data_IF_780752169777
#
_entry.id   IF_780752169777
#
_cell.length_a   1.000
_cell.length_b   1.000
_cell.length_c   1.000
_cell.angle_alpha   90.00
_cell.angle_beta   90.00
_cell.angle_gamma   90.00
#
_symmetry.space_group_name_H-M   'P 1'
#
loop_
_entity.id
_entity.type
_entity.pdbx_description
1 polymer ?
#
# COMPACT_ATOMS: atom_id res chain seq x y z
N UNK A 1 7.75 0.46 -15.19
CA UNK A 1 8.18 -0.12 -15.75
C UNK A 1 9.76 0.07 -14.34
N UNK A 2 9.62 -0.98 -13.39
CA UNK A 2 10.63 -0.79 -12.48
C UNK A 2 11.80 -0.51 -12.82
N UNK A 3 12.63 0.42 -12.16
CA UNK A 3 13.93 0.20 -12.48
C UNK A 3 15.10 -0.61 -11.61
N UNK A 4 14.17 -0.61 -10.65
CA UNK A 4 14.18 -2.09 -9.70
C UNK A 4 13.39 -2.84 -9.36
N UNK A 5 14.19 -4.08 -8.57
CA UNK A 5 13.15 -5.32 -8.01
C UNK A 5 13.10 -5.11 -6.83
N UNK A 6 13.68 -3.60 -5.76
CA UNK A 6 14.12 -3.65 -4.40
C UNK A 6 12.33 -2.98 -3.81
N UNK A 7 11.93 -1.85 -4.85
CA UNK A 7 11.05 -1.24 -4.60
C UNK A 7 9.61 -2.20 -4.73
N UNK A 8 8.87 -2.85 -5.21
CA UNK A 8 8.29 -4.02 -5.01
C UNK A 8 8.23 -4.93 -3.70
N UNK A 9 9.58 -5.02 -3.37
CA UNK A 9 10.43 -6.06 -2.84
C UNK A 9 9.81 -5.41 -0.68
N UNK A 10 10.71 -4.13 -1.04
CA UNK A 10 10.31 -3.18 0.31
C UNK A 10 8.47 -3.12 0.57
N UNK A 11 7.89 -2.82 -0.60
CA UNK A 11 6.50 -2.89 -0.38
C UNK A 11 6.20 -4.00 0.42
N UNK A 12 5.98 -4.77 -0.48
CA UNK A 12 5.70 -6.40 -0.29
C UNK A 12 5.67 -6.41 1.45
N UNK A 13 7.57 -6.46 1.74
CA UNK A 13 7.53 -6.47 3.29
C UNK A 13 7.24 -5.62 4.18
N UNK A 14 6.68 -4.46 4.04
CA UNK A 14 6.27 -3.40 4.91
C UNK A 14 4.95 -3.74 4.89
N UNK A 15 3.54 -4.08 3.63
CA UNK A 15 2.52 -3.26 3.83
C UNK A 15 1.90 -5.12 4.40
N UNK A 16 2.53 -5.98 3.79
CA UNK A 16 1.68 -7.41 3.89
C UNK A 16 2.10 -7.90 5.02
N UNK A 17 3.08 -8.16 5.66
CA UNK A 17 3.10 -8.39 7.23
C UNK A 17 2.03 -7.66 8.12
N UNK A 18 1.57 -6.45 7.92
CA UNK A 18 0.83 -5.61 8.56
C UNK A 18 -1.11 -5.93 8.45
N UNK A 19 -1.29 -6.12 6.87
CA UNK A 19 -2.25 -6.92 5.94
C UNK A 19 -3.02 -8.35 6.82
N UNK A 20 -1.81 -9.20 7.06
CA UNK A 20 -2.39 -10.41 7.49
C UNK A 20 -2.03 -9.81 8.93
N UNK A 21 -1.66 -9.47 9.82
CA UNK A 21 -1.53 -8.95 11.30
C UNK A 21 -3.13 -8.85 12.11
N UNK A 22 -3.50 -7.67 10.91
CA UNK A 22 -5.25 -7.24 11.11
C UNK A 22 -6.02 -8.44 10.94
N UNK A 23 -5.85 -9.00 9.83
CA UNK A 23 -6.53 -10.35 9.38
C UNK A 23 -6.70 -11.87 11.03
N UNK A 24 -5.69 -11.92 11.02
CA UNK A 24 -5.28 -12.90 12.34
C UNK A 24 -5.50 -12.23 13.25
N UNK A 25 -5.42 -10.82 13.83
CA UNK A 25 -5.84 -10.92 14.90
C UNK A 25 -7.19 -11.30 15.14
N UNK A 26 -8.28 -10.49 14.40
CA UNK A 26 -9.69 -10.87 14.28
C UNK A 26 -9.58 -12.68 14.53
N UNK A 27 -8.97 -13.45 13.47
CA UNK A 27 -9.13 -14.75 13.48
C UNK A 27 -8.57 -15.39 15.21
N UNK A 28 -8.10 -14.80 15.97
CA UNK A 28 -7.39 -15.07 17.04
C UNK A 28 -8.40 -15.11 18.66
N UNK A 29 -9.71 -13.30 18.30
CA UNK A 29 -10.74 -13.64 18.89
C UNK A 29 -11.23 -14.18 19.02
N UNK A 30 -11.81 -15.78 18.13
CA UNK A 30 -12.47 -16.75 18.08
C UNK A 30 -13.65 -16.37 16.67
N UNK A 31 -13.46 -15.51 16.46
CA UNK A 31 -14.70 -15.28 15.22
C UNK A 31 -14.51 -15.98 14.06
N UNK A 32 -13.19 -16.58 13.42
CA UNK A 32 -13.29 -18.04 13.04
C UNK A 32 -12.09 -18.49 13.04
N UNK A 33 -11.80 -19.76 12.45
CA UNK A 33 -10.99 -20.69 12.49
C UNK A 33 -10.17 -20.84 11.53
N UNK A 34 -8.86 -21.07 11.54
CA UNK A 34 -7.96 -21.16 10.50
C UNK A 34 -8.15 -22.77 9.64
N UNK A 35 -8.88 -22.24 8.72
CA UNK A 35 -8.91 -23.40 7.58
C UNK A 35 -8.45 -23.23 6.21
N UNK A 36 -9.08 -23.81 5.03
CA UNK A 36 -8.40 -23.38 3.51
C UNK A 36 -9.03 -22.72 3.17
N UNK A 37 -10.17 -22.03 3.57
CA UNK A 37 -11.35 -20.68 3.42
C UNK A 37 -10.55 -19.69 3.90
N UNK A 38 -10.53 -19.51 5.00
CA UNK A 38 -9.37 -18.34 5.48
C UNK A 38 -7.92 -18.42 5.06
N UNK A 39 -7.22 -19.17 4.85
CA UNK A 39 -5.93 -19.28 3.80
C UNK A 39 -6.26 -18.69 2.48
N UNK A 40 -7.15 -19.13 1.53
CA UNK A 40 -8.10 -18.49 0.66
C UNK A 40 -8.13 -16.94 0.94
N UNK A 41 -8.59 -16.44 2.11
CA UNK A 41 -8.87 -15.30 2.29
C UNK A 41 -7.91 -14.00 2.21
N UNK A 42 -6.76 -14.43 2.84
CA UNK A 42 -5.42 -14.64 3.59
C UNK A 42 -4.58 -13.67 1.95
N UNK A 43 -4.49 -15.30 1.11
CA UNK A 43 -4.05 -14.85 0.25
C UNK A 43 -4.78 -13.86 -0.90
N UNK A 44 -5.63 -13.39 -0.83
CA UNK A 44 -6.68 -12.46 -1.67
C UNK A 44 -6.31 -11.21 -1.62
N UNK A 45 -6.13 -10.98 0.16
CA UNK A 45 -6.31 -9.70 1.07
C UNK A 45 -4.93 -9.62 0.53
N UNK A 46 -3.72 -10.14 0.74
CA UNK A 46 -1.76 -10.28 0.43
C UNK A 46 -2.32 -9.02 -1.45
N UNK A 47 -3.01 -9.89 -2.19
CA UNK A 47 -2.81 -9.24 -2.86
C UNK A 47 -3.29 -7.93 -2.94
N UNK A 48 -4.75 -7.50 -2.67
CA UNK A 48 -5.88 -6.56 -2.78
C UNK A 48 -4.88 -5.48 -2.16
N UNK A 49 -4.34 -6.09 -0.71
CA UNK A 49 -3.44 -4.88 -0.26
C UNK A 49 -2.08 -3.78 -0.58
N UNK A 50 -1.63 -5.47 -1.37
CA UNK A 50 -0.07 -4.94 -2.07
C UNK A 50 -0.36 -3.75 -3.23
N UNK A 51 -1.52 -4.01 -3.95
CA UNK A 51 -1.75 -3.40 -4.96
C UNK A 51 -2.15 -1.89 -4.71
N UNK A 52 -2.77 -1.76 -3.81
CA UNK A 52 -2.60 -0.43 -2.76
C UNK A 52 -1.42 0.54 -2.72
N UNK A 53 -0.71 -0.70 -1.95
CA UNK A 53 0.92 -0.12 -1.88
C UNK A 53 1.52 0.08 -2.65
N UNK A 54 1.59 -0.72 -3.75
CA UNK A 54 2.34 -0.60 -5.46
C UNK A 54 1.88 0.91 -5.80
N UNK A 55 0.76 0.89 -5.81
CA UNK A 55 0.26 2.21 -6.43
C UNK A 55 1.16 3.87 -5.41
N UNK A 56 1.06 3.83 -4.41
CA UNK A 56 1.45 4.62 -3.77
C UNK A 56 2.71 5.35 -4.34
N UNK A 57 3.24 4.06 -3.93
CA UNK A 57 4.76 3.91 -3.96
C UNK A 57 5.39 4.11 -5.65
N UNK A 58 4.93 3.97 -6.54
CA UNK A 58 4.92 4.12 -7.78
C UNK A 58 4.74 5.24 -8.53
N UNK A 59 3.53 6.02 -7.71
CA UNK A 59 3.63 7.51 -7.56
C UNK A 59 4.47 8.07 -7.22
N UNK A 60 4.50 8.40 -6.09
CA UNK A 60 5.83 8.75 -5.37
C UNK A 60 6.80 8.77 -6.41
N UNK A 61 7.72 7.56 -6.70
CA UNK A 61 8.91 7.71 -7.89
C UNK A 61 8.66 8.29 -9.07
N UNK A 62 7.47 8.02 -9.47
CA UNK A 62 7.01 9.04 -10.65
C UNK A 62 7.42 10.87 -9.89
N UNK A 63 6.64 11.03 -9.51
CA UNK A 63 7.02 12.78 -9.10
C UNK A 63 8.20 13.02 -8.36
N UNK A 64 8.86 11.42 -7.80
CA UNK A 64 10.78 11.77 -7.60
C UNK A 64 11.29 12.25 -8.91
N UNK A 65 10.62 11.50 -10.00
CA UNK A 65 11.77 11.21 -11.54
C UNK A 65 11.11 13.18 -12.21
N UNK A 66 10.25 13.55 -11.91
CA UNK A 66 9.78 14.67 -12.04
C UNK A 66 10.28 16.11 -11.34
N UNK A 67 10.93 15.94 -10.35
CA UNK A 67 11.96 16.17 -10.03
C UNK A 67 11.63 16.80 -8.34
N UNK A 68 10.29 16.53 -7.71
CA UNK A 68 10.16 16.62 -6.17
C UNK A 68 11.17 16.02 -5.27
N UNK A 69 11.02 16.52 -4.48
CA UNK A 69 11.88 15.87 -3.54
C UNK A 69 11.02 14.44 -2.71
N UNK A 70 11.30 13.64 -2.08
CA UNK A 70 10.89 12.29 -1.75
C UNK A 70 9.87 12.48 -0.69
N UNK A 71 9.76 13.34 -0.32
CA UNK A 71 8.89 13.55 1.30
C UNK A 71 7.78 14.31 0.92
N UNK A 72 7.82 15.18 0.02
CA UNK A 72 6.35 15.99 -0.97
C UNK A 72 6.21 14.96 -2.13
N UNK A 73 6.75 14.16 -2.51
CA UNK A 73 6.60 12.98 -3.65
C UNK A 73 6.12 12.23 -2.78
N UNK A 74 6.27 11.37 -2.13
CA UNK A 74 5.38 10.34 -0.54
C UNK A 74 3.82 11.36 -0.42
N UNK A 75 3.46 12.09 0.31
CA UNK A 75 2.72 12.72 0.62
C UNK A 75 2.13 13.20 -0.28
N UNK A 76 2.36 13.39 -1.51
CA UNK A 76 1.07 14.15 -2.73
C UNK A 76 0.70 12.94 -3.17
N UNK A 77 1.73 11.56 -3.41
CA UNK A 77 1.04 10.34 -3.84
C UNK A 77 -0.02 9.68 -3.27
N UNK A 78 0.69 9.88 -1.78
CA UNK A 78 -0.51 9.35 -0.71
C UNK A 78 -1.90 10.06 -0.80
N UNK A 79 -1.36 11.56 -0.76
CA UNK A 79 -3.20 12.21 -0.59
C UNK A 79 -3.41 12.09 -2.01
N UNK A 80 -3.16 11.57 -3.48
CA UNK A 80 -4.06 11.69 -4.55
C UNK A 80 -4.49 10.10 -5.04
N UNK A 81 -3.54 9.45 -3.77
CA UNK A 81 -4.40 7.79 -4.19
C UNK A 81 -5.65 7.87 -2.76
N UNK A 82 -5.39 8.18 -1.77
CA UNK A 82 -6.24 8.12 -0.78
C UNK A 82 -7.55 7.70 -1.40
N UNK A 83 -8.33 8.90 -2.20
CA UNK A 83 -10.15 8.49 -2.51
C UNK A 83 -10.02 7.25 -3.48
N UNK A 84 -9.35 7.15 -4.06
CA UNK A 84 -9.07 5.06 -5.13
C UNK A 84 -8.83 4.62 -3.93
N UNK A 85 -8.41 4.29 -2.90
CA UNK A 85 -7.76 3.36 -2.23
C UNK A 85 -9.00 3.49 -0.96
N UNK A 86 -9.88 4.44 -0.37
CA UNK A 86 -10.83 4.48 -0.25
C UNK A 86 -11.98 3.81 -0.64
N UNK A 87 -12.41 4.42 -1.82
CA UNK A 87 -13.50 3.81 -2.76
C UNK A 87 -13.20 2.35 -2.69
N UNK A 88 -12.28 1.44 -3.34
CA UNK A 88 -11.92 0.34 -3.31
C UNK A 88 -11.91 -0.39 -2.29
N UNK A 89 -11.15 0.18 -1.08
CA UNK A 89 -11.40 -0.74 0.27
C UNK A 89 -12.79 -0.70 0.58
N UNK A 90 -13.60 0.04 0.87
CA UNK A 90 -15.47 0.44 0.62
C UNK A 90 -15.82 -0.81 0.33
N UNK A 91 -16.32 -0.82 -1.15
CA UNK A 91 -16.51 -1.52 -2.31
C UNK A 91 -16.51 -2.90 -1.84
N UNK A 92 -14.86 -3.54 -1.46
CA UNK A 92 -14.39 -4.71 -1.02
C UNK A 92 -15.07 -5.14 0.00
N UNK A 93 -15.06 -4.38 1.21
CA UNK A 93 -15.62 -4.16 2.22
C UNK A 93 -17.08 -4.56 2.49
N UNK A 94 -17.78 -3.91 1.74
CA UNK A 94 -19.40 -3.72 1.56
C UNK A 94 -19.68 -4.82 0.84
N UNK A 95 -18.98 -5.47 -0.03
CA UNK A 95 -19.46 -6.91 -0.89
C UNK A 95 -19.22 -7.64 0.26
N UNK A 96 -18.28 -7.70 0.48
CA UNK A 96 -17.85 -9.39 1.54
C UNK A 96 -18.90 -9.58 2.48
N UNK A 97 -19.37 -8.22 3.16
CA UNK A 97 -20.34 -8.09 4.26
C UNK A 97 -21.25 -9.19 4.19
N UNK A 98 -22.22 -9.42 3.44
CA UNK A 98 -23.01 -10.58 3.28
C UNK A 98 -22.16 -12.22 3.57
N UNK A 99 -21.24 -11.68 3.19
CA UNK A 99 -20.52 -13.35 3.34
C UNK A 99 -20.21 -13.66 5.08
N UNK A 100 -19.66 -12.48 6.02
CA UNK A 100 -19.90 -12.36 7.18
C UNK A 100 -20.95 -13.14 7.99
N UNK A 101 -22.18 -12.56 7.08
CA UNK A 101 -23.68 -12.57 8.44
C UNK A 101 -24.43 -13.95 7.28
N UNK A 102 -23.46 -14.66 6.95
CA UNK A 102 -24.34 -15.78 6.15
C UNK A 102 -24.71 -17.09 6.73
N UNK A 103 -25.86 -17.47 6.64
CA UNK A 103 -26.15 -18.42 7.72
C UNK A 103 -26.64 -19.71 6.76
N UNK A 104 -26.76 -20.81 7.57
CA UNK A 104 -26.90 -22.44 7.01
C UNK A 104 -25.86 -23.43 6.40
N UNK A 105 -26.11 -24.19 5.09
CA UNK A 105 -25.59 -25.16 4.93
C UNK A 105 -24.10 -24.20 4.56
N UNK A 106 -22.75 -24.92 4.66
CA UNK A 106 -21.54 -23.91 4.46
C UNK A 106 -21.25 -22.85 4.60
N UNK A 107 -22.09 -22.00 5.70
CA UNK A 107 -21.97 -20.88 6.74
C UNK A 107 -20.37 -20.96 6.98
N UNK A 108 -19.91 -21.93 8.02
CA UNK A 108 -18.39 -21.45 8.39
C UNK A 108 -17.57 -20.81 7.58
N UNK A 109 -17.04 -21.72 5.86
CA UNK A 109 -16.88 -21.69 4.68
C UNK A 109 -16.58 -20.23 4.52
N UNK A 110 -17.84 -19.74 3.87
CA UNK A 110 -18.23 -18.30 3.71
C UNK A 110 -17.80 -17.29 4.48
N UNK A 111 -18.16 -17.57 6.45
CA UNK A 111 -17.96 -16.66 7.08
C UNK A 111 -16.14 -16.15 7.19
N UNK A 112 -15.93 -17.63 7.28
CA UNK A 112 -14.13 -17.61 7.38
C UNK A 112 -13.80 -16.75 6.05
N UNK A 113 -13.94 -16.92 5.23
CA UNK A 113 -13.21 -15.84 4.15
C UNK A 113 -13.55 -14.49 4.46
N UNK A 114 -14.96 -14.41 4.75
CA UNK A 114 -15.42 -13.33 4.88
C UNK A 114 -15.18 -11.97 5.69
N UNK A 115 -14.91 -12.62 7.09
CA UNK A 115 -14.03 -11.97 8.13
C UNK A 115 -12.75 -11.71 7.75
N UNK A 116 -12.13 -13.08 7.07
CA UNK A 116 -10.86 -12.88 7.07
C UNK A 116 -10.49 -11.09 5.79
N UNK A 117 -11.28 -11.00 4.93
CA UNK A 117 -11.34 -9.94 4.00
C UNK A 117 -11.42 -9.04 4.08
N UNK A 118 -12.82 -8.55 5.12
CA UNK A 118 -13.44 -7.43 6.05
C UNK A 118 -12.32 -6.93 6.91
N UNK A 119 -11.99 -7.55 7.74
CA UNK A 119 -11.11 -7.08 9.21
C UNK A 119 -9.75 -6.81 8.63
N UNK A 120 -9.22 -7.63 7.71
CA UNK A 120 -8.25 -7.63 6.76
C UNK A 120 -7.82 -5.43 6.15
N UNK A 121 -8.88 -6.02 4.87
CA UNK A 121 -9.06 -4.77 4.71
C UNK A 121 -9.00 -3.46 5.44
N UNK A 122 -9.93 -3.44 6.20
CA UNK A 122 -10.28 -2.16 6.95
C UNK A 122 -8.85 -2.11 7.44
N UNK A 123 -8.05 -2.46 8.38
CA UNK A 123 -6.93 -3.27 9.45
C UNK A 123 -5.48 -2.68 8.33
N UNK A 124 -5.85 -3.39 7.37
CA UNK A 124 -4.66 -3.62 6.17
C UNK A 124 -4.79 -1.97 5.70
N UNK A 125 -5.29 -1.29 5.40
CA UNK A 125 -5.91 -0.13 4.22
C UNK A 125 -5.01 0.84 5.65
N UNK A 126 -5.50 0.86 6.72
CA UNK A 126 -5.32 1.90 7.99
C UNK A 126 -3.84 1.89 7.74
N UNK A 127 -3.48 0.41 8.08
CA UNK A 127 -1.68 0.48 8.04
C UNK A 127 -1.29 0.93 6.93
N UNK A 128 -1.31 0.45 5.91
CA UNK A 128 -1.00 1.04 4.37
C UNK A 128 -0.84 2.31 4.26
N UNK A 129 -1.81 2.90 4.61
CA UNK A 129 -1.68 4.51 4.22
C UNK A 129 -0.73 4.68 5.32
N UNK A 130 -0.68 4.49 6.51
CA UNK A 130 0.45 5.19 7.65
C UNK A 130 1.84 4.72 7.14
N UNK A 131 1.93 3.47 7.24
CA UNK A 131 3.19 2.33 6.63
C UNK A 131 3.51 2.71 6.09
N UNK A 132 3.42 2.82 4.45
CA UNK A 132 3.74 2.16 3.42
C UNK A 132 4.77 4.10 2.81
N UNK A 133 3.87 5.17 3.39
CA UNK A 133 4.91 6.63 3.76
C UNK A 133 6.17 6.51 4.03
N UNK A 134 5.80 6.35 5.36
CA UNK A 134 7.02 5.88 6.30
C UNK A 134 8.27 4.87 6.29
N UNK A 135 8.07 3.94 5.49
CA UNK A 135 9.14 2.95 4.77
C UNK A 135 9.42 3.94 3.95
N UNK A 136 8.53 4.30 2.88
CA UNK A 136 9.37 4.73 1.83
C UNK A 136 10.08 5.98 1.69
N UNK A 137 10.11 6.90 3.06
CA UNK A 137 10.99 7.81 3.43
C UNK A 137 12.38 7.18 3.89
N UNK A 138 11.59 6.48 4.47
CA UNK A 138 13.34 5.80 5.51
C UNK A 138 14.16 4.97 4.32
N UNK A 139 13.51 4.05 3.17
CA UNK A 139 14.65 3.53 2.72
C UNK A 139 14.47 4.32 1.16
N UNK A 140 13.76 5.11 0.29
CA UNK A 140 13.70 5.98 -1.02
C UNK A 140 15.02 6.47 -0.84
N UNK A 141 16.00 6.09 -1.91
CA UNK A 141 17.61 7.06 -1.83
C UNK A 141 16.94 8.69 -2.39
N UNK A 142 17.34 9.39 -2.05
CA UNK A 142 17.00 10.82 -2.73
C UNK A 142 17.91 10.67 -4.21
N UNK A 143 17.01 10.83 -4.80
CA UNK A 143 17.40 10.81 -6.22
C UNK A 143 18.27 12.24 -6.46
N UNK A 144 19.36 12.38 -5.68
CA UNK A 144 20.05 13.89 -5.70
C UNK A 144 20.92 13.98 -7.16
N UNK A 145 20.28 13.58 -8.26
CA UNK A 145 21.05 14.42 -9.56
C UNK A 145 20.15 15.38 -10.22
N UNK A 146 19.21 15.55 -10.16
CA UNK A 146 18.31 16.91 -10.57
C UNK A 146 19.29 18.16 -9.94
N UNK A 147 18.92 18.48 -8.41
CA UNK A 147 19.88 19.31 -8.00
C UNK A 147 21.38 20.05 -8.11
N UNK A 148 21.97 19.01 -8.68
CA UNK A 148 23.15 19.15 -8.80
C UNK A 148 23.18 19.36 -10.57
N UNK A 149 22.46 18.96 -11.00
CA UNK A 149 22.38 19.26 -13.28
C UNK A 149 22.05 20.70 -12.68
N UNK A 150 20.58 21.38 -11.86
CA UNK A 150 20.29 22.76 -11.64
C UNK A 150 21.49 23.77 -11.46
N UNK A 151 22.17 23.50 -10.49
CA UNK A 151 23.25 23.82 -9.58
C UNK A 151 24.30 23.98 -10.39
N UNK A 152 24.61 23.10 -11.14
CA UNK A 152 25.72 23.00 -12.13
C UNK A 152 25.53 24.08 -13.82
N UNK A 153 24.16 23.84 -14.39
CA UNK A 153 23.45 24.65 -15.27
C UNK A 153 23.21 26.38 -14.70
N UNK A 154 23.01 26.39 -13.45
CA UNK A 154 22.59 27.99 -12.79
C UNK A 154 24.52 28.86 -12.74
N UNK A 155 25.18 27.92 -12.69
CA UNK A 155 26.55 28.16 -12.41
C UNK A 155 27.10 28.51 -13.87
N UNK A 156 27.03 28.25 -14.67
CA UNK A 156 27.32 28.68 -16.06
C UNK A 156 27.22 29.95 -16.65
N UNK A 157 26.29 30.74 -15.97
CA UNK A 157 26.01 31.74 -16.97
C UNK A 157 26.17 33.33 -16.64
N UNK A 158 26.97 33.55 -15.59
CA UNK A 158 27.49 34.81 -15.67
C UNK A 158 29.08 34.45 -14.54
N UNK A 159 30.03 35.62 -15.97
CA UNK A 159 30.25 36.67 -16.14
C UNK A 159 31.10 36.22 -17.26
N UNK A 160 30.40 37.47 -18.16
CA UNK A 160 31.36 38.37 -19.50
C UNK A 160 30.81 39.98 -19.78
N UNK A 161 29.96 40.91 -19.16
CA UNK A 161 30.14 41.93 -19.60
C UNK A 161 31.31 42.45 -18.35
N UNK A 162 32.37 42.61 -19.51
CA UNK A 162 33.66 43.91 -19.43
C UNK A 162 34.43 43.71 -20.68
#
# INVERSE_FOLDING_TARGET
QFESFRDPFIILAGSVPLALSGSLLFSFLGLTSINIYSQVGLITLVGLVSRNGILIVQFANHLQQEGRNKLNAVLEAAGTRLRPILMTTAATVMGHLPLVFARGPGAGARNSIGIMLVTGMIIGTCFTLFVVPSIYVLVARTHKRAEIEEAEAAGELEPATA
#
